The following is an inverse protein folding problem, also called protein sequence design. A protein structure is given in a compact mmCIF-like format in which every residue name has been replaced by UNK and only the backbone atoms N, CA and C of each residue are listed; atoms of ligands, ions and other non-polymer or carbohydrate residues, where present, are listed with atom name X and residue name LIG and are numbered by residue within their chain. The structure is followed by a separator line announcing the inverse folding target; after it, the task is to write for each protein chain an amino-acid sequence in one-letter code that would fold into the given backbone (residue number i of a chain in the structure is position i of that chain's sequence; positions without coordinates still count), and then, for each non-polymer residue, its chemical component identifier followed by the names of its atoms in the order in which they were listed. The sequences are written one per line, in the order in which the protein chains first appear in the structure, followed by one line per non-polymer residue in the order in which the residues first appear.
data_IF_058927662592
#
_entry.id   IF_058927662592
#
_cell.length_a   1.000
_cell.length_b   1.000
_cell.length_c   1.000
_cell.angle_alpha   90.00
_cell.angle_beta   90.00
_cell.angle_gamma   90.00
#
_symmetry.space_group_name_H-M   'P 1'
#
loop_
_entity.id
_entity.type
_entity.pdbx_description
1 polymer ?
#
# COMPACT_ATOMS: atom_id res chain seq x y z
N UNK A 1 -6.74 0.97 -13.07
CA UNK A 1 -6.45 0.47 -12.02
C UNK A 1 -5.04 0.55 -11.52
N UNK A 2 -4.67 0.77 -10.87
CA UNK A 2 -2.82 0.31 -9.85
C UNK A 2 -2.45 -1.05 -10.20
N UNK A 3 -3.07 -1.92 -10.09
CA UNK A 3 -2.71 -3.03 -10.44
C UNK A 3 -2.42 -3.93 -11.96
N UNK A 4 -2.80 -2.52 -12.56
CA UNK A 4 -3.10 -3.13 -14.02
C UNK A 4 -1.68 -2.28 -14.56
N UNK A 5 -1.38 -1.44 -13.85
CA UNK A 5 0.16 -0.66 -14.09
C UNK A 5 1.15 -1.31 -13.43
N UNK A 6 1.18 -2.50 -12.82
CA UNK A 6 2.15 -3.17 -11.89
C UNK A 6 1.82 -4.33 -12.78
N UNK A 7 0.93 -4.61 -13.59
CA UNK A 7 1.10 -6.05 -14.36
C UNK A 7 2.27 -5.55 -15.98
N UNK A 8 2.25 -4.32 -15.93
CA UNK A 8 2.67 -3.95 -17.62
C UNK A 8 4.27 -3.77 -16.95
N UNK A 9 4.59 -3.72 -15.59
CA UNK A 9 6.11 -3.87 -14.78
C UNK A 9 6.46 -5.72 -14.91
N UNK A 10 5.86 -6.45 -15.41
CA UNK A 10 6.10 -7.60 -14.99
C UNK A 10 7.59 -8.22 -15.89
N UNK A 11 7.62 -7.87 -17.09
CA UNK A 11 8.93 -7.91 -17.88
C UNK A 11 10.42 -6.94 -17.07
N UNK A 12 9.94 -6.05 -16.78
CA UNK A 12 10.57 -5.16 -16.17
C UNK A 12 11.39 -5.71 -14.57
N UNK A 13 10.74 -6.54 -14.29
CA UNK A 13 10.66 -7.01 -12.52
C UNK A 13 11.36 -8.45 -13.13
N UNK A 14 11.78 -8.85 -14.02
CA UNK A 14 12.16 -10.11 -14.29
C UNK A 14 12.36 -11.39 -12.95
N UNK A 15 11.06 -11.41 -12.30
CA UNK A 15 10.81 -12.38 -11.30
C UNK A 15 11.39 -11.92 -10.14
N UNK A 16 12.20 -11.01 -10.07
CA UNK A 16 12.32 -10.33 -8.90
C UNK A 16 11.34 -9.32 -7.79
N UNK A 17 11.84 -9.84 -6.30
CA UNK A 17 10.81 -8.64 -5.61
C UNK A 17 10.84 -7.59 -6.13
N UNK A 18 9.97 -6.43 -5.73
CA UNK A 18 9.68 -4.95 -6.52
C UNK A 18 9.16 -4.35 -4.86
N UNK A 19 9.27 -3.03 -5.49
CA UNK A 19 8.71 -1.95 -4.57
C UNK A 19 7.95 -0.94 -5.66
N UNK A 20 6.42 -0.99 -5.35
CA UNK A 20 5.33 -0.17 -5.63
C UNK A 20 5.08 1.30 -4.90
N UNK A 21 5.40 2.11 -5.47
CA UNK A 21 4.98 3.36 -4.81
C UNK A 21 4.24 4.42 -6.03
N UNK A 22 3.04 5.10 -4.91
CA UNK A 22 2.13 5.72 -5.85
C UNK A 22 2.77 6.86 -6.15
N UNK A 23 2.91 8.08 -7.28
CA UNK A 23 3.44 9.06 -7.75
C UNK A 23 3.36 10.12 -7.15
N UNK A 24 1.91 9.96 -5.85
CA UNK A 24 1.40 10.87 -5.01
C UNK A 24 2.01 11.25 -3.60
N UNK A 25 2.36 10.23 -3.26
CA UNK A 25 2.53 9.44 -2.01
C UNK A 25 3.68 10.11 -1.67
N UNK A 26 3.83 10.89 -0.63
CA UNK A 26 4.82 11.71 0.53
C UNK A 26 4.77 11.21 1.65
N UNK A 27 6.58 10.58 2.16
CA UNK A 27 6.94 10.30 3.56
C UNK A 27 8.16 11.24 3.47
N UNK A 28 8.12 11.15 5.13
CA UNK A 28 9.27 11.42 5.49
C UNK A 28 10.92 10.31 5.81
N UNK A 29 10.09 9.30 6.01
CA UNK A 29 10.87 7.98 6.71
C UNK A 29 11.70 7.49 5.12
N UNK A 30 13.23 6.94 5.43
CA UNK A 30 13.62 5.97 4.80
C UNK A 30 12.82 4.70 4.54
N UNK A 31 12.61 4.06 3.47
CA UNK A 31 12.22 2.60 3.06
C UNK A 31 12.81 1.57 3.78
N UNK A 32 14.53 1.74 3.60
CA UNK A 32 15.28 0.65 4.03
C UNK A 32 15.16 -0.30 4.89
N UNK A 33 14.74 0.23 6.28
CA UNK A 33 14.75 -1.01 6.90
C UNK A 33 12.98 -1.72 6.65
N UNK A 34 12.06 -1.14 6.25
CA UNK A 34 10.76 -1.81 5.39
C UNK A 34 11.50 -3.11 4.51
N UNK A 35 12.32 -2.92 3.34
CA UNK A 35 12.88 -3.08 2.85
C UNK A 35 13.45 -4.25 3.28
N UNK A 36 14.44 -4.42 3.82
CA UNK A 36 15.29 -5.07 4.63
C UNK A 36 14.11 -6.22 4.77
N UNK A 37 13.16 -5.67 5.95
CA UNK A 37 12.38 -6.83 6.57
C UNK A 37 11.76 -7.61 5.24
N UNK A 38 10.86 -7.11 4.37
CA UNK A 38 10.40 -7.36 2.94
C UNK A 38 11.49 -8.62 2.61
N UNK A 39 12.28 -8.07 2.03
CA UNK A 39 13.80 -9.51 1.69
C UNK A 39 13.92 -10.57 2.30
N UNK A 40 13.70 -10.33 4.08
CA UNK A 40 14.10 -11.43 4.90
C UNK A 40 12.80 -12.62 5.16
N UNK A 41 11.74 -11.98 4.41
CA UNK A 41 10.28 -12.44 4.68
C UNK A 41 10.06 -13.63 3.52
N UNK A 42 11.49 -13.49 2.45
CA UNK A 42 11.37 -14.12 1.40
C UNK A 42 10.16 -14.38 0.49
N UNK A 43 8.82 -14.42 0.96
CA UNK A 43 7.36 -14.73 0.28
C UNK A 43 6.70 -13.97 0.79
N UNK A 44 5.75 -13.86 -0.63
CA UNK A 44 4.26 -12.75 -0.08
C UNK A 44 4.35 -11.52 0.05
N UNK A 45 3.62 -10.23 -0.02
CA UNK A 45 3.93 -8.99 -0.05
C UNK A 45 3.76 -8.54 1.48
N UNK A 46 4.00 -6.96 1.60
CA UNK A 46 4.44 -6.06 2.93
C UNK A 46 3.75 -4.85 2.33
N UNK A 47 2.63 -4.66 3.29
CA UNK A 47 2.04 -3.30 3.00
C UNK A 47 2.46 -2.42 4.32
N UNK A 48 2.78 -1.06 4.09
CA UNK A 48 3.46 0.25 4.96
C UNK A 48 1.41 0.91 5.12
N UNK A 49 1.43 1.28 6.43
CA UNK A 49 0.30 1.35 7.21
C UNK A 49 0.54 2.45 7.61
N UNK A 50 -0.11 3.41 7.88
CA UNK A 50 0.14 4.82 8.71
C UNK A 50 -1.34 4.82 9.75
N UNK A 51 -1.11 5.52 10.83
CA UNK A 51 -2.17 5.87 12.10
C UNK A 51 -2.60 7.21 11.19
N UNK A 52 -4.16 7.53 10.90
CA UNK A 52 -4.44 8.45 10.33
C UNK A 52 -5.59 9.72 11.00
N UNK A 53 -6.14 10.39 11.57
CA UNK A 53 -7.10 11.13 11.74
C UNK A 53 -8.48 10.62 10.60
N UNK A 54 -8.19 10.67 9.17
CA UNK A 54 -9.00 9.92 8.26
C UNK A 54 -9.14 8.83 7.58
N UNK A 55 -9.44 8.25 8.34
CA UNK A 55 -9.11 6.95 7.51
C UNK A 55 -10.31 6.67 6.44
N UNK A 56 -11.91 7.22 6.39
CA UNK A 56 -12.02 7.17 5.17
C UNK A 56 -11.99 7.27 4.01
N UNK A 57 -11.20 8.39 4.06
CA UNK A 57 -10.45 8.54 2.39
C UNK A 57 -9.43 7.65 1.74
N UNK A 58 -8.94 6.80 2.78
CA UNK A 58 -8.13 5.83 2.28
C UNK A 58 -8.56 3.93 1.99
N UNK A 59 -7.83 3.57 1.19
CA UNK A 59 -8.33 1.51 2.14
C UNK A 59 -7.72 1.96 3.51
N UNK A 60 -8.57 1.06 4.13
CA UNK A 60 -8.71 1.03 6.00
C UNK A 60 -8.37 -0.52 6.32
N UNK A 61 -6.97 -1.36 6.77
CA UNK A 61 -6.85 -2.18 6.96
C UNK A 61 -7.23 -2.44 8.37
N UNK A 62 -8.56 -3.61 8.32
CA UNK A 62 -8.22 -4.47 9.64
C UNK A 62 -7.25 -5.52 10.19
N UNK A 63 -7.27 -4.78 11.48
CA UNK A 63 -5.62 -6.03 12.50
C UNK A 63 -6.43 -7.05 12.97
N UNK A 64 -6.20 -7.68 13.15
CA UNK A 64 -6.30 -8.68 14.54
C UNK A 64 -4.97 -9.79 14.84
N UNK A 65 -4.63 -9.94 15.82
CA UNK A 65 -3.68 -10.92 16.33
C UNK A 65 -2.32 -10.49 15.53
N UNK A 66 -2.34 -9.16 15.12
CA UNK A 66 -0.43 -8.89 14.35
C UNK A 66 -1.11 -9.52 13.07
N UNK A 67 -2.15 -9.58 12.62
CA UNK A 67 -2.01 -9.99 10.83
C UNK A 67 -3.21 -8.71 10.59
N UNK A 68 -3.00 -8.41 8.79
CA UNK A 68 -4.10 -7.62 8.51
C UNK A 68 -4.80 -8.60 8.06
N UNK A 69 -6.51 -8.89 8.37
CA UNK A 69 -7.32 -9.75 7.71
C UNK A 69 -8.41 -8.96 7.11
N UNK A 70 -8.56 -7.46 6.52
CA UNK A 70 -9.31 -7.38 5.61
C UNK A 70 -8.24 -6.07 5.68
N UNK A 71 -8.80 -5.15 4.33
CA UNK A 71 -8.52 -4.04 3.95
C UNK A 71 -9.97 -3.29 3.34
N UNK A 72 -11.06 -2.03 3.30
CA UNK A 72 -11.49 -1.60 3.43
C UNK A 72 -11.22 -0.69 2.50
N UNK A 73 -12.06 -0.26 0.81
CA UNK A 73 -11.74 0.78 0.44
C UNK A 73 -12.66 2.14 0.41
N UNK A 74 -12.35 2.83 1.09
CA UNK A 74 -12.94 3.98 1.55
C UNK A 74 -14.31 3.74 2.07
N UNK A 75 -14.30 2.89 3.79
CA UNK A 75 -15.40 2.98 4.54
C UNK A 75 -16.08 4.02 5.63
N UNK A 76 -17.20 4.29 5.64
CA UNK A 76 -18.00 5.15 6.04
C UNK A 76 -17.41 4.92 7.09
N UNK A 77 -17.93 3.07 8.12
CA UNK A 77 -17.54 3.11 9.09
C UNK A 77 -16.26 2.57 9.08
N UNK A 78 -15.42 2.68 9.28
CA UNK A 78 -13.73 2.69 9.54
C UNK A 78 -13.32 1.75 10.56
N UNK A 79 -12.97 0.40 10.46
CA UNK A 79 -12.79 -0.63 11.71
C UNK A 79 -11.41 -0.16 11.91
N UNK A 80 -10.43 0.64 11.68
CA UNK A 80 -9.58 1.36 12.24
C UNK A 80 -8.93 2.33 11.79
N UNK A 81 -7.85 2.91 12.65
CA UNK A 81 -7.24 3.87 11.95
C UNK A 81 -6.01 3.77 10.87
N UNK A 82 -5.94 2.93 10.94
CA UNK A 82 -4.74 2.55 10.16
C UNK A 82 -4.86 2.54 8.26
N UNK A 83 -4.45 3.83 7.95
CA UNK A 83 -4.53 3.65 5.94
C UNK A 83 -3.68 3.16 6.05
N UNK A 84 -3.69 2.30 4.85
CA UNK A 84 -2.84 1.48 3.61
C UNK A 84 -2.74 2.60 2.83
N UNK A 85 -1.02 2.73 3.00
CA UNK A 85 -0.61 3.75 2.07
C UNK A 85 -0.15 3.16 0.51
N UNK A 86 0.11 4.34 -0.02
CA UNK A 86 0.36 4.04 -1.36
C UNK A 86 2.15 3.21 -1.40
N UNK A 87 2.17 2.57 -0.25
CA UNK A 87 3.84 1.69 -0.55
C UNK A 87 3.22 0.48 0.00
N UNK A 88 3.62 -0.57 -1.34
CA UNK A 88 3.87 -2.01 -1.26
C UNK A 88 4.43 -2.55 -1.97
N UNK A 89 5.09 -3.73 -1.24
CA UNK A 89 6.39 -4.48 -1.21
C UNK A 89 5.50 -6.28 -2.60
N UNK A 90 5.92 -6.55 -3.20
CA UNK A 90 5.50 -7.81 -3.63
C UNK A 90 6.35 -8.59 -4.16
N UNK A 91 6.42 -9.93 -3.93
CA UNK A 91 6.91 -10.82 -4.74
C UNK A 91 6.46 -11.10 -6.10
N UNK A 92 6.96 -11.90 -7.04
CA UNK A 92 6.51 -12.28 -8.16
C UNK A 92 5.52 -13.17 -8.49
N UNK A 93 5.03 -13.56 -7.21
CA UNK A 93 3.38 -14.11 -7.45
C UNK A 93 2.70 -12.87 -8.12
N UNK A 94 2.45 -11.77 -7.69
CA UNK A 94 1.93 -10.58 -7.59
C UNK A 94 1.36 -10.41 -9.09
N UNK A 95 2.06 -11.29 -10.30
CA UNK A 95 1.83 -11.37 -11.68
C UNK A 95 0.38 -12.61 -11.92
N UNK A 96 0.81 -13.33 -10.99
CA UNK A 96 -0.09 -14.20 -11.38
C UNK A 96 -1.62 -14.15 -10.83
N UNK A 97 -1.63 -13.40 -9.40
CA UNK A 97 -2.75 -13.13 -8.85
C UNK A 97 -3.28 -11.85 -9.68
N UNK A 98 -2.63 -11.16 -10.55
CA UNK A 98 -3.28 -10.31 -11.26
C UNK A 98 -3.73 -10.66 -12.39
N UNK A 99 -3.54 -11.53 -13.19
CA UNK A 99 -4.05 -12.27 -14.52
C UNK A 99 -4.95 -12.98 -13.91
N UNK A 100 -5.74 -13.48 -13.21
CA UNK A 100 -6.81 -14.54 -12.33
C UNK A 100 -7.51 -13.40 -12.15
N UNK A 101 -7.70 -12.06 -11.60
CA UNK A 101 -8.35 -10.58 -11.15
C UNK A 101 -9.35 -10.53 -11.94
N UNK A 102 -10.32 -9.92 -11.38
CA UNK A 102 -11.49 -9.43 -12.60
C UNK A 102 -11.56 -7.97 -11.83
N UNK A 103 -12.02 -7.37 -13.08
CA UNK A 103 -12.43 -5.38 -13.03
C UNK A 103 -13.55 -5.36 -11.69
N UNK A 104 -13.10 -4.47 -10.88
CA UNK A 104 -13.80 -3.89 -9.85
C UNK A 104 -15.30 -3.61 -10.74
N UNK A 105 -16.10 -2.91 -9.85
CA UNK A 105 -17.30 -2.25 -10.63
C UNK A 105 -16.91 -1.01 -11.70
N UNK A 106 -15.75 0.01 -11.63
CA UNK A 106 -15.49 0.93 -11.83
C UNK A 106 -14.72 0.13 -13.27
N UNK A 107 -15.00 -0.71 -13.55
CA UNK A 107 -13.86 -1.63 -14.46
C UNK A 107 -12.03 -1.82 -14.43
N UNK A 108 -11.95 -1.07 -12.99
CA UNK A 108 -10.66 -1.27 -12.95
C UNK A 108 -9.93 -2.66 -11.90
N UNK A 109 -8.54 -3.09 -12.46
CA UNK A 109 -7.73 -3.98 -11.74
C UNK A 109 -7.41 -2.90 -10.17
N UNK A 110 -7.94 -3.15 -9.23
CA UNK A 110 -7.70 -2.75 -7.64
C UNK A 110 -6.82 -3.25 -7.39
N UNK A 111 -5.62 -2.66 -6.44
CA UNK A 111 -4.62 -2.95 -5.73
C UNK A 111 -5.20 -3.91 -4.42
N UNK A 112 -6.43 -3.25 -3.98
CA UNK A 112 -6.88 -3.88 -3.05
C UNK A 112 -7.46 -5.73 -2.96
N UNK A 113 -7.56 -5.83 -4.31
CA UNK A 113 -7.92 -7.44 -4.59
C UNK A 113 -6.65 -7.87 -5.05
N UNK A 114 -5.28 -7.46 -4.91
CA UNK A 114 -3.93 -7.71 -5.43
C UNK A 114 -3.85 -8.31 -3.55
N UNK A 115 -3.88 -7.42 -2.72
CA UNK A 115 -3.70 -7.62 -0.99
C UNK A 115 -4.72 -8.41 -0.44
N UNK A 116 -6.05 -8.47 -0.97
CA UNK A 116 -6.84 -9.46 -0.73
C UNK A 116 -6.21 -10.80 -0.59
N UNK A 117 -5.89 -11.03 -1.82
CA UNK A 117 -5.26 -12.61 -2.66
C UNK A 117 -4.19 -12.63 -1.82
N UNK A 118 -3.55 -11.97 -1.27
CA UNK A 118 -2.15 -12.13 -0.08
C UNK A 118 -3.08 -12.56 1.30
N UNK A 119 -4.01 -12.10 1.58
CA UNK A 119 -4.42 -12.25 3.10
C UNK A 119 -4.61 -13.22 2.86
N UNK A 120 -5.86 -13.65 1.86
CA UNK A 120 -6.56 -15.54 2.00
C UNK A 120 -5.17 -16.72 1.44
N UNK A 121 -3.91 -16.23 1.49
CA UNK A 121 -3.10 -17.22 1.56
C UNK A 121 -2.08 -16.92 3.08
N UNK A 122 -2.22 -16.06 3.51
CA UNK A 122 -1.73 -15.98 5.05
C UNK A 122 -0.34 -15.22 4.33
N UNK A 123 0.44 -14.68 3.41
CA UNK A 123 1.11 -13.98 3.16
C UNK A 123 1.15 -12.58 2.78
N UNK A 124 0.28 -11.75 3.56
CA UNK A 124 0.29 -10.34 3.87
C UNK A 124 1.08 -9.89 4.57
N UNK A 125 2.12 -9.15 5.17
CA UNK A 125 2.66 -8.94 5.97
C UNK A 125 2.57 -7.45 6.35
N UNK A 126 2.46 -6.61 7.31
CA UNK A 126 2.79 -5.01 7.33
C UNK A 126 3.71 -4.49 8.31
N UNK A 127 3.91 -3.41 7.96
CA UNK A 127 4.91 -2.21 9.30
C UNK A 127 3.74 -0.93 9.74
N UNK A 128 4.03 -0.71 10.53
CA UNK A 128 3.76 1.06 10.67
C UNK A 128 4.97 1.74 10.21
N UNK A 129 4.29 2.96 8.80
CA UNK A 129 4.92 3.73 8.61
C UNK A 129 5.85 4.88 9.86
N UNK A 130 6.66 4.36 9.66
CA UNK A 130 7.79 6.10 10.81
C UNK A 130 7.58 7.71 10.37
N UNK A 131 7.62 8.62 10.98
CA UNK A 131 7.64 9.35 10.43
C UNK A 131 6.14 10.40 9.81
N UNK A 132 5.59 11.33 9.22
CA UNK A 132 4.65 11.36 8.35
C UNK A 132 4.54 10.60 7.11
N UNK A 133 3.41 10.48 6.55
CA UNK A 133 2.96 10.40 5.22
C UNK A 133 1.88 11.22 5.32
N UNK A 134 1.52 11.41 3.31
CA UNK A 134 0.16 12.15 3.14
C UNK A 134 0.38 11.82 1.79
N UNK A 135 -1.13 11.52 0.90
CA UNK A 135 -0.87 11.69 -0.27
C UNK A 135 -1.33 13.31 -0.90
N UNK A 136 -0.98 13.32 -2.48
CA UNK A 136 -1.52 14.88 -3.00
C UNK A 136 -2.24 14.36 -3.77
N UNK A 137 -3.75 13.99 -3.76
CA UNK A 137 -4.91 13.89 -4.31
C UNK A 137 -5.90 14.79 -4.66
N UNK A 138 -5.88 15.79 -3.09
CA UNK A 138 -6.91 16.70 -3.84
C UNK A 138 -5.92 18.22 -3.23
N UNK A 139 -6.37 18.96 -3.65
CA UNK A 139 -6.02 20.94 -3.21
C UNK A 139 -5.49 20.27 -1.78
N UNK A 140 -6.43 20.65 -1.03
CA UNK A 140 -6.46 20.11 0.64
C UNK A 140 -5.37 19.53 0.86
N UNK A 141 -5.20 18.13 0.34
CA UNK A 141 -4.29 17.19 0.75
C UNK A 141 -2.27 17.28 0.40
N UNK A 142 -2.55 18.00 -0.98
CA UNK A 142 -1.58 19.09 -1.80
C UNK A 142 -0.95 20.07 -0.74
N UNK A 143 -1.72 20.75 -0.40
CA UNK A 143 -1.65 21.91 0.72
C UNK A 143 -0.94 21.95 1.78
N UNK A 144 -1.31 20.61 2.49
CA UNK A 144 -0.94 19.88 3.38
C UNK A 144 0.13 19.30 3.50
N UNK A 145 0.48 18.71 2.89
CA UNK A 145 2.09 18.09 1.66
C UNK A 145 2.80 19.25 2.05
N UNK A 146 2.75 20.12 1.28
CA UNK A 146 3.92 21.15 1.28
C UNK A 146 3.96 21.86 2.38
N UNK A 147 3.17 22.21 3.27
CA UNK A 147 3.04 22.29 4.74
C UNK A 147 4.05 21.00 5.36
N UNK A 148 4.00 20.20 5.05
CA UNK A 148 4.60 19.16 6.11
C UNK A 148 6.24 18.99 5.58
N UNK A 149 6.42 19.34 4.38
CA UNK A 149 8.12 18.93 3.16
C UNK A 149 8.22 20.16 4.04
N UNK A 150 7.90 21.32 4.25
CA UNK A 150 8.39 23.07 4.92
C UNK A 150 8.48 22.89 6.31
N UNK A 151 8.09 22.26 7.14
CA UNK A 151 7.86 22.13 8.66
C UNK A 151 9.15 20.97 8.58
N UNK A 152 8.99 19.72 8.39
CA UNK A 152 9.90 18.42 8.36
C UNK A 152 10.51 17.84 7.08
N UNK A 153 11.31 18.40 6.22
CA UNK A 153 11.81 17.53 4.80
C UNK A 153 11.86 16.35 4.59
N UNK A 154 11.38 15.24 3.91
CA UNK A 154 12.11 14.19 3.97
C UNK A 154 13.69 14.00 4.05
N UNK A 155 14.03 13.35 4.38
CA UNK A 155 15.47 12.90 5.03
C UNK A 155 16.83 12.01 3.42
#
# INVERSE_FOLDING_TARGET
GIAQALALAENFAQGQPMVVILGDNIFESSLKNYADKFIAQKTGARILLRQVSDPQRFGVAELADGKVIGIEEKPKEPKSDYAVTGIYFYDAQVFEIIRVLKPSARGELEITHVNYAYIEKDQLAYDILDGWWTDAGTFESLGRANELVVKKPPQ
#
